data_IF_024889928833
#
_entry.id   IF_024889928833
#
_cell.length_a   1.000
_cell.length_b   1.000
_cell.length_c   1.000
_cell.angle_alpha   90.00
_cell.angle_beta   90.00
_cell.angle_gamma   90.00
#
_symmetry.space_group_name_H-M   'P 1'
#
loop_
_entity.id
_entity.type
_entity.pdbx_description
1 polymer ?
#
# COMPACT_ATOMS: atom_id res chain seq x y z
N UNK A 1 -13.35 -16.20 -10.29
CA UNK A 1 -12.93 -17.46 -9.72
C UNK A 1 -12.97 -18.95 -10.54
N UNK A 2 -11.82 -19.53 -10.66
CA UNK A 2 -11.59 -20.63 -11.05
C UNK A 2 -11.61 -21.80 -10.37
N UNK A 3 -12.05 -23.12 -11.11
CA UNK A 3 -12.38 -24.19 -10.64
C UNK A 3 -11.20 -24.80 -11.83
N UNK A 4 -11.50 -26.52 -10.41
CA UNK A 4 -11.07 -27.26 -10.71
C UNK A 4 -11.72 -28.39 -11.91
N UNK A 5 -11.01 -29.34 -12.66
CA UNK A 5 -12.27 -30.57 -12.97
C UNK A 5 -12.77 -31.42 -12.07
N UNK A 6 -12.93 -31.13 -10.68
CA UNK A 6 -13.42 -31.77 -9.55
C UNK A 6 -14.69 -30.71 -9.07
N UNK A 7 -14.67 -29.53 -9.75
CA UNK A 7 -15.24 -28.39 -9.16
C UNK A 7 -15.11 -27.65 -7.79
N UNK A 8 -13.90 -27.80 -7.47
CA UNK A 8 -13.21 -27.16 -6.55
C UNK A 8 -12.51 -25.89 -6.54
N UNK A 9 -12.85 -24.48 -5.96
CA UNK A 9 -12.14 -23.47 -6.18
C UNK A 9 -10.45 -23.72 -5.81
N UNK A 10 -9.43 -23.03 -7.57
CA UNK A 10 -8.50 -23.63 -7.33
C UNK A 10 -7.50 -21.62 -7.22
N UNK A 11 -8.57 -20.70 -7.39
CA UNK A 11 -7.47 -19.39 -7.53
C UNK A 11 -8.86 -18.41 -7.63
N UNK A 12 -8.98 -17.46 -7.71
CA UNK A 12 -9.77 -15.98 -7.77
C UNK A 12 -8.77 -15.08 -8.51
N UNK A 13 -9.28 -13.88 -8.88
CA UNK A 13 -9.02 -12.40 -8.64
C UNK A 13 -10.21 -11.58 -9.11
N UNK A 14 -10.14 -10.43 -8.44
CA UNK A 14 -10.88 -9.13 -9.07
C UNK A 14 -10.09 -7.93 -9.96
N UNK A 15 -10.57 -7.77 -11.05
CA UNK A 15 -10.32 -6.44 -11.41
C UNK A 15 -11.22 -4.94 -11.59
N UNK A 16 -10.63 -4.06 -11.11
CA UNK A 16 -11.12 -2.92 -10.69
C UNK A 16 -10.57 -1.56 -11.02
N UNK A 17 -11.27 -0.38 -11.30
CA UNK A 17 -10.56 1.01 -11.60
C UNK A 17 -11.50 1.97 -11.05
N UNK A 18 -10.74 2.60 -10.44
CA UNK A 18 -11.18 3.76 -9.79
C UNK A 18 -11.53 5.13 -10.77
N UNK A 19 -12.38 5.80 -11.37
CA UNK A 19 -12.70 6.39 -12.27
C UNK A 19 -11.59 8.01 -12.44
N UNK A 20 -11.46 8.76 -10.99
CA UNK A 20 -10.61 9.67 -10.41
C UNK A 20 -9.51 9.26 -10.45
N UNK A 21 -8.81 8.04 -10.17
CA UNK A 21 -7.12 7.36 -10.33
C UNK A 21 -6.52 7.00 -11.80
N UNK A 22 -7.74 6.23 -12.50
CA UNK A 22 -6.84 5.56 -13.55
C UNK A 22 -6.58 6.48 -14.35
N UNK A 23 -7.42 7.92 -14.45
CA UNK A 23 -6.93 8.98 -15.59
C UNK A 23 -6.26 9.81 -15.02
N UNK A 24 -5.51 10.01 -13.68
CA UNK A 24 -4.31 10.98 -13.25
C UNK A 24 -3.20 10.59 -13.32
N UNK A 25 -2.80 9.63 -14.21
CA UNK A 25 -1.70 9.37 -14.82
C UNK A 25 -1.52 9.54 -16.37
N UNK A 26 -0.62 9.72 -17.29
CA UNK A 26 -0.63 9.66 -18.65
C UNK A 26 -0.84 8.50 -19.29
N UNK A 27 -0.84 7.48 -18.91
CA UNK A 27 -1.85 5.75 -19.02
C UNK A 27 -2.79 5.20 -18.26
N UNK A 28 -3.65 5.53 -18.96
CA UNK A 28 -4.71 5.01 -17.89
C UNK A 28 -4.52 3.55 -17.22
N UNK A 29 -4.63 3.50 -15.95
CA UNK A 29 -4.17 2.44 -15.11
C UNK A 29 -5.45 2.02 -14.27
N UNK A 30 -5.56 0.62 -14.50
CA UNK A 30 -6.83 -0.10 -13.73
C UNK A 30 -5.94 -1.09 -12.52
N UNK A 31 -6.59 -1.79 -12.00
CA UNK A 31 -5.91 -2.57 -10.75
C UNK A 31 -6.46 -3.74 -10.78
N UNK A 32 -5.63 -4.62 -10.21
CA UNK A 32 -5.89 -6.30 -10.04
C UNK A 32 -5.42 -6.77 -8.45
N UNK A 33 -6.62 -7.55 -8.01
CA UNK A 33 -6.40 -7.88 -6.55
C UNK A 33 -7.09 -8.92 -6.00
N UNK A 34 -7.47 -9.01 -4.47
CA UNK A 34 -8.30 -10.35 -3.75
C UNK A 34 -7.54 -11.52 -4.53
N UNK A 35 -6.25 -11.66 -5.29
CA UNK A 35 -5.45 -12.96 -6.31
C UNK A 35 -5.05 -13.71 -5.33
N UNK A 36 -5.96 -14.74 -5.15
CA UNK A 36 -5.36 -15.99 -4.86
C UNK A 36 -5.73 -16.91 -6.04
N UNK A 37 -4.27 -18.01 -5.52
CA UNK A 37 -4.47 -19.79 -6.36
C UNK A 37 -3.74 -20.22 -5.63
N UNK A 38 -3.36 -21.56 -6.62
CA UNK A 38 -2.43 -22.36 -5.79
C UNK A 38 -0.90 -22.18 -6.52
N UNK A 39 -0.33 -23.01 -6.56
CA UNK A 39 1.07 -23.01 -7.07
C UNK A 39 1.13 -23.32 -8.62
N UNK A 40 0.51 -22.77 -9.50
CA UNK A 40 0.10 -22.93 -10.84
C UNK A 40 0.31 -22.01 -11.41
N UNK A 41 1.20 -22.24 -12.29
CA UNK A 41 1.84 -20.64 -13.42
C UNK A 41 0.35 -20.67 -14.59
N UNK A 42 -0.01 -21.78 -15.04
CA UNK A 42 -1.14 -21.59 -16.20
C UNK A 42 -2.32 -21.23 -15.78
N UNK A 43 -2.92 -21.63 -14.16
CA UNK A 43 -3.86 -21.37 -13.55
C UNK A 43 -3.81 -19.87 -13.38
N UNK A 44 -2.46 -19.35 -12.83
CA UNK A 44 -2.33 -17.85 -12.54
C UNK A 44 -2.44 -16.69 -14.24
N UNK A 45 -1.89 -17.31 -14.97
CA UNK A 45 -1.65 -16.54 -15.92
C UNK A 45 -3.25 -16.31 -16.85
N UNK A 46 -4.26 -17.78 -16.45
CA UNK A 46 -5.22 -17.35 -17.12
C UNK A 46 -6.46 -16.36 -16.76
N UNK A 47 -5.93 -16.73 -14.75
CA UNK A 47 -6.50 -15.40 -13.72
C UNK A 47 -6.18 -13.76 -13.99
N UNK A 48 -5.06 -13.73 -14.67
CA UNK A 48 -4.32 -12.31 -14.92
C UNK A 48 -4.97 -12.14 -16.30
N UNK A 49 -4.78 -12.90 -17.07
CA UNK A 49 -5.35 -12.55 -18.57
C UNK A 49 -7.08 -12.37 -18.73
N UNK A 50 -7.63 -13.10 -17.67
CA UNK A 50 -9.09 -12.31 -17.59
C UNK A 50 -9.04 -11.13 -16.54
N UNK A 51 -8.49 -10.78 -15.65
CA UNK A 51 -8.49 -9.42 -15.46
C UNK A 51 -7.65 -8.27 -16.52
N UNK A 52 -6.94 -8.93 -16.99
CA UNK A 52 -6.40 -7.68 -17.98
C UNK A 52 -7.16 -7.48 -19.19
N UNK A 53 -8.18 -8.28 -19.80
CA UNK A 53 -9.17 -8.04 -20.77
C UNK A 53 -10.53 -7.80 -20.39
N UNK A 54 -10.43 -7.75 -18.93
CA UNK A 54 -11.62 -6.87 -18.24
C UNK A 54 -11.52 -5.21 -18.45
N UNK A 55 -9.77 -5.07 -17.79
CA UNK A 55 -9.50 -3.73 -17.70
C UNK A 55 -9.44 -3.63 -19.14
N UNK A 56 -8.84 -4.06 -20.34
CA UNK A 56 -8.93 -3.29 -21.68
C UNK A 56 -9.90 -2.85 -22.40
N UNK A 57 -11.03 -3.90 -22.11
CA UNK A 57 -12.37 -3.75 -22.65
C UNK A 57 -13.03 -2.12 -22.23
N UNK A 58 -12.56 -1.75 -20.51
CA UNK A 58 -12.90 -0.71 -20.36
C UNK A 58 -11.79 0.90 -20.61
N UNK A 59 -11.05 0.57 -21.66
CA UNK A 59 -9.65 1.10 -22.13
C UNK A 59 -8.85 1.41 -20.72
N UNK A 60 -8.61 0.54 -20.19
CA UNK A 60 -7.56 0.86 -19.37
C UNK A 60 -6.28 0.44 -20.58
N UNK A 61 -5.38 0.76 -20.11
CA UNK A 61 -4.00 0.66 -21.42
C UNK A 61 -2.63 -0.31 -20.30
N UNK A 62 -3.04 -0.11 -18.59
CA UNK A 62 -1.64 -0.72 -17.71
C UNK A 62 -2.65 -1.51 -16.90
N UNK A 63 -2.39 -2.29 -15.98
CA UNK A 63 -3.05 -2.69 -14.60
C UNK A 63 -1.62 -2.89 -13.85
N UNK A 64 -1.94 -2.36 -12.69
CA UNK A 64 -1.36 -2.44 -11.02
C UNK A 64 -1.77 -4.11 -10.82
N UNK A 65 -0.95 -4.26 -9.95
CA UNK A 65 -1.22 -5.21 -9.28
C UNK A 65 -0.08 -6.20 -8.00
N UNK A 66 -0.34 -6.78 -6.99
CA UNK A 66 -1.57 -7.31 -6.48
C UNK A 66 -2.21 -5.37 -5.75
N UNK A 67 -3.57 -5.22 -5.85
CA UNK A 67 -4.22 -3.87 -5.27
C UNK A 67 -4.90 -4.10 -4.76
N UNK A 68 -5.89 -3.95 -3.66
CA UNK A 68 -7.09 -3.70 -3.19
C UNK A 68 -7.99 -2.67 -3.03
N UNK A 69 -8.85 -2.98 -2.45
CA UNK A 69 -9.61 -1.19 -2.16
C UNK A 69 -9.44 -0.40 -0.78
N UNK A 70 -8.72 0.90 -1.19
CA UNK A 70 -8.28 1.39 -0.08
C UNK A 70 -7.20 2.32 0.18
N UNK A 71 -6.79 2.85 0.84
CA UNK A 71 -5.57 3.49 0.48
C UNK A 71 -4.05 2.86 0.17
N UNK A 72 -3.17 3.19 -0.57
CA UNK A 72 -1.96 2.46 -1.19
C UNK A 72 -0.97 2.24 -0.41
N UNK A 73 -0.76 2.56 0.96
CA UNK A 73 -0.13 2.62 1.96
C UNK A 73 -0.61 1.01 2.47
N UNK A 74 -2.18 1.17 2.70
CA UNK A 74 -2.01 -0.03 3.59
C UNK A 74 -2.58 -1.32 2.48
N UNK A 75 -3.11 -1.62 1.37
CA UNK A 75 -3.87 -2.25 1.09
C UNK A 75 -3.51 -3.25 -0.32
N UNK A 76 -2.27 -2.26 -0.37
CA UNK A 76 -1.46 -2.79 -1.93
C UNK A 76 -0.22 -3.54 -1.81
N UNK A 77 0.28 -4.30 -3.18
CA UNK A 77 1.62 -4.57 -2.84
C UNK A 77 1.44 -6.31 -2.22
N UNK A 78 2.96 -6.35 -3.33
CA UNK A 78 2.81 -8.38 -3.01
C UNK A 78 4.43 -7.89 -1.57
N UNK A 79 3.65 -8.82 -0.93
CA UNK A 79 4.76 -10.06 0.41
C UNK A 79 6.07 -10.13 -0.63
N UNK A 80 7.23 -9.40 -0.48
CA UNK A 80 7.66 -10.17 -1.49
C UNK A 80 9.36 -10.39 0.21
N UNK A 81 9.31 -9.94 1.17
CA UNK A 81 10.01 -10.75 1.92
C UNK A 81 9.61 -10.39 3.21
N UNK A 82 10.57 -10.92 4.31
CA UNK A 82 10.20 -11.03 5.66
C UNK A 82 8.56 -12.17 5.93
N UNK A 83 8.69 -13.06 5.31
CA UNK A 83 7.66 -14.35 5.58
C UNK A 83 7.41 -14.22 6.88
N UNK A 84 8.38 -14.72 7.74
CA UNK A 84 8.11 -14.65 9.65
C UNK A 84 7.46 -13.85 10.39
N UNK A 85 7.70 -12.50 9.71
CA UNK A 85 6.93 -11.52 10.53
C UNK A 85 5.28 -11.13 10.47
N UNK A 86 4.62 -10.73 11.46
CA UNK A 86 3.48 -10.73 11.75
C UNK A 86 3.13 -9.34 10.71
N UNK A 87 2.37 -9.85 9.56
CA UNK A 87 2.21 -8.23 8.63
C UNK A 87 1.15 -7.13 10.14
N UNK A 88 1.71 -6.13 9.43
CA UNK A 88 1.01 -5.14 9.81
C UNK A 88 -0.42 -4.75 9.55
N UNK A 89 -1.67 -3.97 10.21
CA UNK A 89 -2.73 -4.06 9.65
C UNK A 89 -2.95 -3.18 8.50
N UNK A 90 -4.14 -4.09 7.78
CA UNK A 90 -3.52 -3.56 6.20
C UNK A 90 -2.73 -4.08 5.63
N UNK A 91 -1.44 -4.66 5.95
CA UNK A 91 -0.42 -5.40 4.62
C UNK A 91 -0.84 -6.37 4.32
N UNK A 92 -1.07 -6.76 3.31
CA UNK A 92 -1.36 -8.03 2.56
C UNK A 92 -0.25 -9.12 3.31
N UNK A 93 -0.82 -10.13 3.08
CA UNK A 93 -0.03 -11.12 3.33
C UNK A 93 0.12 -12.65 2.31
N UNK A 94 1.10 -12.75 1.76
CA UNK A 94 0.97 -13.55 0.13
C UNK A 94 2.15 -14.68 0.50
N UNK A 95 2.07 -15.96 -0.23
CA UNK A 95 2.62 -17.09 -0.03
C UNK A 95 3.62 -16.56 -0.96
N UNK A 96 4.68 -16.99 -0.73
CA UNK A 96 6.63 -16.94 -1.42
C UNK A 96 6.59 -17.49 -2.95
N UNK A 97 5.47 -18.33 -3.36
CA UNK A 97 5.88 -18.11 -5.19
C UNK A 97 4.65 -17.19 -5.22
N UNK A 98 3.93 -16.51 -4.95
CA UNK A 98 3.48 -15.47 -5.67
C UNK A 98 4.10 -14.40 -6.64
N UNK A 99 5.02 -14.20 -6.09
CA UNK A 99 6.06 -13.50 -6.42
C UNK A 99 6.28 -14.19 -8.12
N UNK A 100 6.55 -15.09 -8.13
CA UNK A 100 7.39 -16.03 -9.43
C UNK A 100 6.11 -15.78 -10.31
N UNK A 101 4.75 -16.04 -9.73
CA UNK A 101 3.65 -16.03 -10.71
C UNK A 101 3.18 -14.75 -11.08
N UNK A 102 3.69 -13.66 -10.52
CA UNK A 102 3.45 -12.39 -10.99
C UNK A 102 4.21 -12.07 -11.97
N UNK A 103 6.03 -12.21 -11.27
CA UNK A 103 6.79 -11.83 -12.64
C UNK A 103 6.76 -12.64 -14.25
N UNK A 104 6.78 -14.39 -13.87
CA UNK A 104 6.96 -14.68 -14.72
C UNK A 104 5.40 -14.55 -16.06
N UNK A 105 4.67 -13.74 -15.44
CA UNK A 105 3.31 -13.28 -16.34
C UNK A 105 3.72 -12.11 -16.98
N UNK A 106 4.70 -11.16 -16.42
CA UNK A 106 5.48 -9.85 -17.30
C UNK A 106 4.97 -8.78 -15.96
N UNK A 107 4.30 -8.95 -14.97
CA UNK A 107 4.53 -7.78 -13.79
C UNK A 107 5.99 -7.44 -13.74
N UNK A 108 6.12 -5.76 -13.78
CA UNK A 108 7.32 -5.41 -13.05
C UNK A 108 7.16 -5.16 -11.68
N UNK A 109 8.33 -4.63 -10.95
CA UNK A 109 8.22 -4.23 -9.50
C UNK A 109 8.25 -2.61 -10.01
N UNK A 110 7.03 -1.68 -9.42
CA UNK A 110 7.23 -0.58 -9.21
C UNK A 110 7.75 0.34 -8.36
N UNK A 111 7.79 -0.25 -7.00
CA UNK A 111 8.45 0.04 -6.22
C UNK A 111 8.42 -0.32 -4.86
N UNK A 112 9.37 -0.36 -3.71
CA UNK A 112 9.31 -0.84 -2.90
C UNK A 112 8.93 -0.63 -1.18
N UNK A 113 7.97 -1.04 -0.63
CA UNK A 113 7.79 -0.32 0.34
C UNK A 113 8.24 -1.25 1.42
N UNK A 114 8.79 -0.51 2.56
CA UNK A 114 10.01 -0.89 3.42
C UNK A 114 9.13 -0.68 4.94
N UNK A 115 8.63 -1.89 5.44
CA UNK A 115 8.29 -1.98 7.06
C UNK A 115 9.56 -2.35 7.99
N UNK A 116 9.33 -1.58 8.89
CA UNK A 116 10.43 -1.32 10.00
C UNK A 116 9.80 -1.67 11.53
N UNK A 117 10.79 -2.66 11.95
CA UNK A 117 10.08 -2.60 13.42
C UNK A 117 11.07 -2.43 14.53
N UNK A 118 10.87 -1.51 15.30
CA UNK A 118 11.76 -1.08 16.22
C UNK A 118 10.96 -1.79 17.55
N UNK A 119 12.13 -2.64 18.54
CA UNK A 119 12.00 -2.76 19.94
C UNK A 119 11.93 -1.65 20.84
N UNK A 120 11.15 -1.24 21.57
CA UNK A 120 11.55 -0.10 22.39
C UNK A 120 12.21 -0.58 23.86
N UNK A 121 11.88 -1.90 23.81
CA UNK A 121 12.47 -2.51 25.16
C UNK A 121 14.01 -2.45 25.15
N UNK A 122 14.65 -2.00 23.90
CA UNK A 122 16.22 -1.80 23.28
C UNK A 122 17.00 -1.11 23.84
N UNK A 123 16.13 -0.03 24.09
CA UNK A 123 16.43 1.28 25.33
C UNK A 123 17.51 2.04 24.84
N UNK A 124 17.98 1.94 22.88
CA UNK A 124 19.10 2.92 22.61
C UNK A 124 18.91 3.45 21.50
N UNK A 125 18.58 4.82 21.57
CA UNK A 125 18.35 5.42 20.80
C UNK A 125 20.09 5.71 19.89
N UNK A 126 20.00 5.72 18.44
CA UNK A 126 21.13 5.92 17.88
C UNK A 126 21.93 6.98 18.68
N UNK A 127 23.33 7.45 18.99
CA UNK A 127 23.74 8.45 18.71
C UNK A 127 23.75 9.74 17.60
N UNK A 128 23.12 9.62 16.29
CA UNK A 128 22.86 10.32 15.78
C UNK A 128 21.42 11.00 15.88
N UNK A 129 20.73 9.83 16.60
CA UNK A 129 19.45 10.29 17.14
C UNK A 129 19.19 11.11 18.11
N UNK A 130 19.71 11.46 19.58
CA UNK A 130 20.04 11.30 20.31
C UNK A 130 20.73 12.91 19.96
N UNK A 131 21.86 13.20 19.50
CA UNK A 131 22.22 14.67 18.57
C UNK A 131 21.50 15.32 18.06
N UNK A 132 20.68 14.62 17.35
CA UNK A 132 19.44 15.69 16.63
C UNK A 132 18.12 16.10 17.59
N UNK A 133 17.80 15.22 18.68
CA UNK A 133 17.37 15.61 19.79
C UNK A 133 17.89 16.92 20.30
N UNK A 134 18.95 16.55 21.05
CA UNK A 134 19.68 17.73 21.76
C UNK A 134 19.58 18.61 20.56
N UNK A 135 19.89 18.93 19.52
CA UNK A 135 19.89 19.91 18.50
C UNK A 135 18.17 20.65 18.79
N UNK A 136 17.62 19.79 18.19
CA UNK A 136 15.99 20.20 18.36
C UNK A 136 15.73 21.05 19.54
N UNK A 137 15.99 20.50 20.88
CA UNK A 137 15.46 20.82 21.92
C UNK A 137 16.21 21.92 22.41
N UNK A 138 17.09 22.40 21.83
CA UNK A 138 18.34 23.43 22.30
C UNK A 138 17.68 24.42 21.16
N UNK A 139 16.79 24.35 20.48
CA UNK A 139 16.28 25.62 19.35
C UNK A 139 15.28 26.20 19.92
N UNK A 140 15.21 27.53 20.01
CA UNK A 140 13.96 28.06 20.99
C UNK A 140 12.82 28.53 20.07
N UNK A 141 13.32 28.04 18.82
CA UNK A 141 11.97 27.98 17.76
C UNK A 141 11.39 26.92 17.80
N UNK A 142 11.45 25.95 18.42
CA UNK A 142 10.76 24.34 18.26
C UNK A 142 10.41 24.72 20.07
N UNK A 143 8.97 24.40 19.79
CA UNK A 143 8.51 23.67 20.98
C UNK A 143 7.57 22.24 20.65
N UNK A 144 7.97 21.49 22.39
CA UNK A 144 7.48 20.26 22.19
C UNK A 144 6.00 20.28 22.86
N UNK A 145 4.45 20.04 22.77
CA UNK A 145 3.73 20.41 23.39
C UNK A 145 3.08 18.70 23.01
N UNK A 146 2.55 18.50 24.55
CA UNK A 146 1.24 17.35 24.83
C UNK A 146 -0.10 17.91 23.84
N UNK A 147 -0.64 16.49 23.26
CA UNK A 147 -2.07 16.89 22.57
C UNK A 147 -3.17 17.60 23.99
N UNK A 148 -4.12 18.43 23.84
CA UNK A 148 -4.82 18.93 24.67
C UNK A 148 -6.51 18.22 24.30
N UNK A 149 -6.54 17.45 25.35
CA UNK A 149 -7.19 16.50 25.53
C UNK A 149 -8.73 17.23 25.48
N UNK A 150 -8.77 18.52 25.98
CA UNK A 150 -9.79 19.29 26.09
C UNK A 150 -10.38 20.18 24.65
N UNK A 151 -9.50 20.18 24.04
CA UNK A 151 -9.89 20.50 22.67
C UNK A 151 -9.08 19.97 21.52
N UNK A 152 -9.67 17.99 21.39
CA UNK A 152 -9.48 17.32 20.29
C UNK A 152 -9.86 18.18 19.18
N UNK A 153 -10.62 19.00 18.91
CA UNK A 153 -11.01 19.26 17.65
C UNK A 153 -10.43 20.44 16.97
N UNK A 154 -9.69 21.21 17.76
CA UNK A 154 -8.28 22.11 17.40
C UNK A 154 -7.23 21.15 17.23
N UNK A 155 -7.19 20.12 18.03
CA UNK A 155 -5.73 19.67 17.80
C UNK A 155 -6.05 18.93 16.59
N UNK A 156 -6.76 18.03 16.24
CA UNK A 156 -7.19 17.04 14.92
C UNK A 156 -7.10 18.37 13.78
N UNK A 157 -7.76 19.80 13.83
CA UNK A 157 -7.47 20.74 12.71
C UNK A 157 -6.09 20.77 12.92
N UNK A 158 -5.54 21.31 13.60
CA UNK A 158 -3.40 21.18 13.71
C UNK A 158 -3.02 20.17 12.80
N UNK A 159 -3.30 18.86 13.06
CA UNK A 159 -3.05 17.83 12.50
C UNK A 159 -3.40 18.10 11.31
N UNK A 160 -4.16 18.30 10.60
CA UNK A 160 -4.93 17.94 9.12
C UNK A 160 -3.92 19.08 8.68
N UNK A 161 -4.26 20.52 9.09
CA UNK A 161 -3.28 21.40 8.50
C UNK A 161 -1.18 20.90 7.89
N UNK A 162 -0.72 20.58 8.99
CA UNK A 162 0.55 20.08 9.27
C UNK A 162 0.74 19.13 7.92
N UNK A 163 -0.24 17.98 8.01
CA UNK A 163 -0.36 16.79 7.37
C UNK A 163 -0.23 17.53 5.89
N UNK A 164 -1.83 18.26 5.41
CA UNK A 164 -1.55 18.77 4.11
C UNK A 164 -0.48 19.75 3.70
N UNK A 165 -0.05 20.10 4.54
CA UNK A 165 1.25 21.38 4.00
C UNK A 165 2.48 20.74 3.78
N UNK A 166 2.86 19.51 4.34
CA UNK A 166 4.25 18.73 4.22
C UNK A 166 4.01 17.83 3.27
N UNK A 167 2.69 17.11 2.98
CA UNK A 167 2.37 16.13 1.93
C UNK A 167 1.74 16.85 0.47
N UNK A 168 1.70 18.12 0.25
CA UNK A 168 0.88 18.24 -0.50
C UNK A 168 1.76 18.54 -1.96
N UNK A 169 3.25 18.47 -1.37
CA UNK A 169 4.38 18.19 -2.85
C UNK A 169 4.32 16.56 -3.38
N UNK A 170 3.57 15.82 -2.64
CA UNK A 170 4.14 14.34 -3.14
C UNK A 170 2.66 13.98 -3.75
N UNK A 171 3.15 13.35 -5.16
CA UNK A 171 1.91 12.61 -5.87
C UNK A 171 1.32 11.44 -5.69
N UNK A 172 -0.09 11.79 -5.80
CA UNK A 172 -0.76 10.61 -5.15
C UNK A 172 -1.28 10.97 -3.84
N UNK A 173 -0.32 11.59 -3.13
CA UNK A 173 -0.78 11.69 -1.73
C UNK A 173 -2.67 13.18 -1.97
N UNK A 174 -3.82 12.44 -1.30
CA UNK A 174 -4.93 13.58 -1.06
C UNK A 174 -4.70 14.19 -0.11
N UNK A 175 -5.03 15.53 -0.18
CA UNK A 175 -5.30 16.35 1.35
C UNK A 175 -5.87 15.51 2.16
N UNK A 176 -6.15 15.72 3.29
CA UNK A 176 -6.48 15.16 4.47
C UNK A 176 -8.03 16.16 4.23
N UNK A 177 -9.37 15.70 4.56
CA UNK A 177 -10.56 16.77 4.48
C UNK A 177 -11.10 16.84 5.75
N UNK A 178 -11.71 17.69 6.37
CA UNK A 178 -11.96 17.67 7.49
C UNK A 178 -12.88 17.04 8.15
N UNK A 179 -13.51 15.93 7.81
CA UNK A 179 -14.52 14.89 8.25
C UNK A 179 -13.81 13.75 8.29
N UNK A 180 -12.68 13.70 7.80
CA UNK A 180 -12.03 12.42 8.05
C UNK A 180 -10.91 12.20 8.99
#
# INVERSE_FOLDING_TARGET
VAYNTEGEVVGRIAAFYDNEHAYSYEQPTGGCGFFEAINDQELANTLFEAARMWLVSRGMEAMDGPVNFGSRDSWWGLLVEGFDYQPLYGNPYHLPYYKALFENYGFQNYFNQNSYVWRAESGVLSEIALEKAHRLLSNPSYHIERINMQDLAGEAENFRQIYNKAWSLFTGVKPMEREE
#
